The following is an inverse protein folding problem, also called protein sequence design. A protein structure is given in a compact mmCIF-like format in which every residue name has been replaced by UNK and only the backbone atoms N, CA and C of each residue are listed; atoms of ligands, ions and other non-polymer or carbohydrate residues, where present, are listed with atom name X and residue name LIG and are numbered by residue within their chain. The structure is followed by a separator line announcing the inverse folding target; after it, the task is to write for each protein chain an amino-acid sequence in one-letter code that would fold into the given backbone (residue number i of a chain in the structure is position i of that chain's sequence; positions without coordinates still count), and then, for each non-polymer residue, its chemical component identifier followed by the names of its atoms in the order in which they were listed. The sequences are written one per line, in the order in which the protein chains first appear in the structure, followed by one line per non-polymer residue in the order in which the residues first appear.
data_IF_561606919900
#
_entry.id   IF_561606919900
#
_cell.length_a   1.000
_cell.length_b   1.000
_cell.length_c   1.000
_cell.angle_alpha   90.00
_cell.angle_beta   90.00
_cell.angle_gamma   90.00
#
_symmetry.space_group_name_H-M   'P 1'
#
loop_
_entity.id
_entity.type
_entity.pdbx_description
1 polymer ?
#
# COMPACT_ATOMS: atom_id res chain seq x y z
N UNK A 1 15.04 12.14 9.75
CA UNK A 1 14.75 11.25 10.71
C UNK A 1 13.89 10.86 10.15
N UNK A 2 13.17 9.42 9.89
CA UNK A 2 12.32 9.04 9.18
C UNK A 2 11.12 9.25 10.60
N UNK A 3 9.97 9.82 10.39
CA UNK A 3 8.92 10.06 11.56
C UNK A 3 8.45 8.35 11.37
N UNK A 4 8.28 7.60 12.75
CA UNK A 4 7.46 6.71 12.67
C UNK A 4 6.67 7.02 12.49
N UNK A 5 5.35 7.18 12.04
CA UNK A 5 4.05 7.88 11.77
C UNK A 5 3.39 6.24 12.68
N UNK A 6 2.76 6.76 13.67
CA UNK A 6 1.41 6.01 14.50
C UNK A 6 0.35 5.81 12.73
N UNK A 7 1.14 5.08 12.09
CA UNK A 7 -0.19 4.58 11.21
C UNK A 7 -1.39 3.86 11.51
N UNK A 8 -2.18 4.66 12.41
CA UNK A 8 -3.52 4.30 13.21
C UNK A 8 -4.69 4.19 11.51
N UNK A 9 -5.18 3.02 11.38
CA UNK A 9 -6.33 2.67 10.58
C UNK A 9 -7.47 3.22 11.00
N UNK A 10 -8.45 3.74 10.64
CA UNK A 10 -9.68 4.08 10.70
C UNK A 10 -10.63 3.25 11.41
N UNK A 11 -10.47 2.01 11.66
CA UNK A 11 -10.75 1.10 12.21
C UNK A 11 -9.82 0.22 13.06
N UNK A 12 -9.63 0.90 14.43
CA UNK A 12 -9.03 -0.33 15.10
C UNK A 12 -9.18 -2.06 15.47
N UNK A 13 -7.40 -2.29 15.90
CA UNK A 13 -7.07 -3.48 15.74
C UNK A 13 -7.08 -4.30 14.01
N UNK A 14 -7.39 -3.33 12.68
CA UNK A 14 -7.13 -4.27 11.59
C UNK A 14 -5.68 -4.18 11.07
N UNK A 15 -4.71 -3.99 11.66
CA UNK A 15 -2.99 -3.98 11.49
C UNK A 15 -3.04 -5.05 10.57
N UNK A 16 -3.08 -6.24 10.81
CA UNK A 16 -2.85 -7.65 10.42
C UNK A 16 -3.73 -7.46 8.64
N UNK A 17 -5.06 -7.59 8.77
CA UNK A 17 -5.73 -7.67 7.98
C UNK A 17 -5.62 -6.83 6.69
N UNK A 18 -5.36 -5.59 7.08
CA UNK A 18 -4.68 -4.51 6.55
C UNK A 18 -3.29 -5.20 5.28
N UNK A 19 -2.26 -5.47 6.25
CA UNK A 19 -1.33 -5.56 5.71
C UNK A 19 -0.93 -6.79 4.98
N UNK A 20 -1.81 -7.82 5.08
CA UNK A 20 -2.76 -9.10 4.53
C UNK A 20 -3.08 -8.65 2.79
N UNK A 21 -4.00 -7.43 3.04
CA UNK A 21 -4.79 -6.97 2.26
C UNK A 21 -3.49 -6.34 1.31
N UNK A 22 -2.29 -5.53 2.06
CA UNK A 22 -1.78 -5.03 1.13
C UNK A 22 -0.62 -6.04 -0.08
N UNK A 23 -0.10 -7.65 1.03
CA UNK A 23 0.53 -8.17 0.23
C UNK A 23 -0.77 -8.86 -1.30
N UNK A 24 -2.20 -8.95 -1.19
CA UNK A 24 -2.80 -9.65 -1.90
C UNK A 24 -2.71 -8.38 -3.23
N UNK A 25 -3.29 -7.61 -2.79
CA UNK A 25 -3.80 -6.44 -3.94
C UNK A 25 -2.10 -6.21 -4.68
N UNK A 26 -0.83 -5.62 -4.16
CA UNK A 26 0.19 -5.52 -4.44
C UNK A 26 1.02 -6.98 -5.36
N UNK A 27 0.38 -8.12 -5.17
CA UNK A 27 0.76 -9.20 -5.61
C UNK A 27 -0.10 -9.37 -7.01
N UNK A 28 -1.68 -8.65 -7.46
CA UNK A 28 -2.83 -8.58 -8.03
C UNK A 28 -1.86 -7.11 -9.08
N UNK A 29 -1.48 -6.22 -8.70
CA UNK A 29 -0.96 -5.67 -9.40
C UNK A 29 0.71 -6.29 -10.00
N UNK A 30 1.26 -7.04 -9.84
CA UNK A 30 2.27 -7.40 -10.23
C UNK A 30 3.54 -7.37 -9.78
N UNK A 31 3.33 -7.13 -8.49
CA UNK A 31 4.70 -6.62 -7.41
C UNK A 31 5.42 -7.81 -6.59
N UNK A 32 6.26 -8.42 -6.86
CA UNK A 32 6.70 -9.80 -5.61
C UNK A 32 6.78 -8.65 -4.40
N UNK A 33 6.06 -9.66 -3.71
CA UNK A 33 5.70 -8.83 -1.97
C UNK A 33 6.00 -10.13 -0.91
N UNK A 34 7.16 -9.97 0.05
CA UNK A 34 6.99 -10.75 0.87
C UNK A 34 6.36 -10.75 1.96
N UNK A 35 5.46 -11.74 2.46
CA UNK A 35 4.00 -11.56 3.40
C UNK A 35 4.79 -11.21 4.71
N UNK A 36 6.01 -11.36 5.03
CA UNK A 36 6.93 -11.20 6.66
C UNK A 36 7.00 -9.33 6.16
N UNK A 37 7.57 -8.86 5.26
CA UNK A 37 7.48 -7.41 4.89
C UNK A 37 6.74 -7.14 4.03
N UNK A 38 5.73 -6.68 4.15
CA UNK A 38 4.20 -6.00 3.07
C UNK A 38 4.84 -5.03 2.94
N UNK A 39 5.69 -4.04 4.07
CA UNK A 39 5.91 -2.71 3.58
C UNK A 39 7.42 -2.50 3.00
N UNK A 40 7.99 -3.81 2.15
CA UNK A 40 9.39 -3.19 1.55
C UNK A 40 8.52 -2.99 0.00
N UNK A 41 7.51 -3.58 -0.41
CA UNK A 41 7.13 -3.62 -1.89
C UNK A 41 7.30 -1.85 -2.47
N UNK A 42 7.28 -0.91 -1.66
CA UNK A 42 7.74 0.61 -2.18
C UNK A 42 9.21 0.40 -2.52
N UNK A 43 10.47 -0.19 -2.09
CA UNK A 43 11.29 -0.12 -2.91
C UNK A 43 11.21 -0.69 -4.23
N UNK A 44 10.21 -2.19 -4.65
CA UNK A 44 10.16 -2.29 -6.16
C UNK A 44 9.40 -1.33 -6.48
N UNK A 45 8.23 -0.84 -5.94
CA UNK A 45 7.10 0.37 -6.56
C UNK A 45 8.27 1.14 -6.58
N UNK A 46 9.01 1.64 -6.18
CA UNK A 46 10.46 2.99 -6.68
C UNK A 46 11.21 2.38 -7.53
N UNK A 47 11.54 1.34 -7.95
CA UNK A 47 12.34 1.25 -8.71
C UNK A 47 12.16 0.79 -10.54
N UNK A 48 10.30 0.87 -10.24
CA UNK A 48 9.46 0.96 -11.22
C UNK A 48 9.18 2.35 -11.92
N UNK A 49 9.06 3.01 -10.86
CA UNK A 49 8.84 4.65 -11.13
C UNK A 49 10.09 5.24 -11.25
N UNK A 50 11.32 4.73 -11.10
CA UNK A 50 12.57 5.25 -11.54
C UNK A 50 13.44 6.11 -10.28
N UNK A 51 12.51 6.28 -9.42
CA UNK A 51 12.65 6.57 -7.74
C UNK A 51 14.65 6.08 -7.49
N UNK A 52 15.03 6.63 -6.79
CA UNK A 52 15.83 6.03 -6.24
C UNK A 52 15.33 6.20 -4.49
N UNK A 53 14.99 5.04 -4.13
CA UNK A 53 14.51 4.65 -2.78
C UNK A 53 15.10 4.01 -2.11
N UNK A 54 16.60 3.90 -1.18
CA UNK A 54 16.87 3.34 -0.71
C UNK A 54 16.79 2.57 1.12
N UNK A 55 17.39 1.54 1.55
CA UNK A 55 17.39 1.57 2.98
C UNK A 55 18.16 2.47 3.74
N UNK A 56 17.63 3.32 4.52
CA UNK A 56 18.38 3.91 5.46
C UNK A 56 17.99 5.91 4.87
N UNK A 57 18.96 6.84 4.55
CA UNK A 57 19.06 8.00 4.55
C UNK A 57 18.63 8.36 2.77
N UNK A 58 17.51 8.56 2.70
CA UNK A 58 16.88 9.57 1.32
C UNK A 58 16.53 11.19 1.31
N UNK A 59 17.29 11.37 1.88
CA UNK A 59 17.42 12.98 1.98
C UNK A 59 17.42 13.77 0.69
N UNK A 60 18.31 13.40 -0.13
CA UNK A 60 17.52 14.02 -2.06
C UNK A 60 16.30 13.68 -2.31
N UNK A 61 15.31 12.60 -1.80
CA UNK A 61 14.09 11.67 -1.99
C UNK A 61 13.33 13.34 -1.77
N UNK A 62 12.85 13.90 -2.90
CA UNK A 62 11.81 14.51 -2.54
C UNK A 62 10.34 14.66 -2.14
N UNK A 63 9.24 15.43 -1.72
CA UNK A 63 7.83 15.01 -1.22
C UNK A 63 7.17 14.86 -2.34
N UNK A 64 7.17 14.83 -3.64
CA UNK A 64 6.87 14.32 -4.50
C UNK A 64 7.14 12.58 -5.08
N UNK A 65 8.34 12.65 -5.18
CA UNK A 65 8.77 10.86 -5.25
C UNK A 65 8.32 10.35 -4.13
N UNK A 66 8.10 10.69 -2.70
CA UNK A 66 7.64 9.97 -1.99
C UNK A 66 6.30 9.70 -2.42
N UNK A 67 5.37 10.96 -2.44
CA UNK A 67 4.21 10.59 -2.70
C UNK A 67 3.62 9.77 -4.17
N UNK A 68 4.44 9.61 -5.09
CA UNK A 68 4.26 8.78 -5.95
C UNK A 68 4.64 7.51 -5.81
N UNK A 69 4.78 7.02 -4.52
CA UNK A 69 5.97 5.63 -3.96
C UNK A 69 4.32 5.34 -3.26
N UNK A 70 3.86 6.14 -2.41
CA UNK A 70 2.78 6.04 -1.50
C UNK A 70 1.53 6.25 -2.31
N UNK A 71 1.15 6.98 -3.34
CA UNK A 71 0.42 6.59 -3.91
C UNK A 71 -0.20 5.65 -4.84
N UNK A 72 1.00 5.05 -5.67
CA UNK A 72 0.37 3.50 -6.15
C UNK A 72 0.28 2.70 -5.40
N UNK A 73 1.06 2.61 -4.09
CA UNK A 73 0.72 1.82 -3.17
C UNK A 73 -1.08 2.22 -2.86
N UNK A 74 -0.62 3.03 -1.92
CA UNK A 74 -2.51 3.52 -1.12
C UNK A 74 -3.43 3.85 -2.27
N UNK A 75 -3.10 4.41 -3.30
CA UNK A 75 -3.99 4.35 -4.25
C UNK A 75 -4.72 2.89 -4.73
N UNK A 76 -4.12 1.62 -5.39
CA UNK A 76 -4.41 0.54 -5.74
C UNK A 76 -5.10 -0.45 -4.19
N UNK A 77 -4.45 0.23 -2.60
CA UNK A 77 -5.70 -0.45 -2.15
C UNK A 77 -6.53 -0.11 -1.60
N UNK A 78 -6.95 1.11 -1.97
CA UNK A 78 -8.33 2.22 -1.86
C UNK A 78 -8.88 1.90 -3.18
N UNK A 79 -8.17 1.57 -4.14
CA UNK A 79 -9.33 1.05 -5.42
C UNK A 79 -9.70 -0.54 -5.47
N UNK A 80 -9.16 -0.97 -4.69
CA UNK A 80 -9.45 -2.14 -4.74
C UNK A 80 -10.67 -2.62 -2.73
N UNK A 81 -10.37 -1.89 -2.16
CA UNK A 81 -11.25 -1.53 -0.85
C UNK A 81 -12.58 -0.83 -1.70
N UNK A 82 -12.71 -0.14 -2.29
CA UNK A 82 -13.97 0.58 -2.96
C UNK A 82 -14.42 -0.61 -4.05
N UNK A 83 -13.72 -1.91 -5.24
CA UNK A 83 -14.45 -2.54 -5.79
C UNK A 83 -15.29 -3.87 -4.75
N UNK A 84 -14.54 -4.06 -3.42
CA UNK A 84 -15.22 -4.92 -2.74
C UNK A 84 -15.76 -4.65 -2.09
N UNK A 85 -16.11 -3.54 -1.74
CA UNK A 85 -17.27 -2.78 -0.74
C UNK A 85 -18.60 -3.11 -1.66
N UNK A 86 -18.25 -2.31 -3.47
CA UNK A 86 -19.05 -2.19 -4.22
C UNK A 86 -19.86 -3.84 -4.62
N UNK A 87 -19.28 -4.62 -5.11
CA UNK A 87 -19.91 -6.01 -4.65
C UNK A 87 -20.07 -6.40 -3.40
N UNK A 88 -19.84 -6.33 -2.20
CA UNK A 88 -20.96 -6.40 -1.22
C UNK A 88 -21.96 -5.76 -0.97
N UNK A 89 -22.27 -4.84 -1.60
CA UNK A 89 -23.29 -3.93 -1.57
C UNK A 89 -24.29 -4.12 -2.74
N UNK A 90 -23.80 -4.75 -3.81
CA UNK A 90 -24.67 -5.45 -4.84
C UNK A 90 -25.35 -6.82 -4.54
N UNK A 91 -24.31 -7.60 -3.83
CA UNK A 91 -24.96 -8.97 -3.09
C UNK A 91 -26.09 -8.91 -2.22
N UNK A 92 -25.86 -7.70 -1.22
CA UNK A 92 -27.07 -7.36 -0.34
C UNK A 92 -28.16 -6.76 -1.20
N UNK A 93 -28.24 -6.27 -2.14
CA UNK A 93 -29.18 -5.79 -2.95
C UNK A 93 -30.01 -7.10 -3.54
N UNK A 94 -29.44 -8.38 -3.97
CA UNK A 94 -30.21 -9.76 -4.34
C UNK A 94 -30.43 -10.50 -3.48
N UNK A 95 -30.40 -10.50 -2.19
CA UNK A 95 -31.21 -11.03 -1.32
C UNK A 95 -31.90 -10.60 -0.46
#
# INVERSE_FOLDING_TARGET
MARRRNRQYAVPGVQQAVQAFKVEVMRKEGYDVDPNRPDDVKYEVAKELGIPLQQGANGELTTESAGQIGGKIGGSMVRELIRLAEQQLAKQRQS
#
